data_IF_120827963672
#
_entry.id   IF_120827963672
#
_cell.length_a   1.000
_cell.length_b   1.000
_cell.length_c   1.000
_cell.angle_alpha   90.00
_cell.angle_beta   90.00
_cell.angle_gamma   90.00
#
_symmetry.space_group_name_H-M   'P 1'
#
loop_
_entity.id
_entity.type
_entity.pdbx_description
1 polymer ?
#
# COMPACT_ATOMS: atom_id res chain seq x y z
N UNK A 1 -29.24 8.31 -4.79
CA UNK A 1 -28.29 9.25 -4.30
C UNK A 1 -28.40 10.71 -5.00
N UNK A 2 -28.28 10.92 -6.53
CA UNK A 2 -28.72 12.42 -7.04
C UNK A 2 -30.07 13.17 -6.92
N UNK A 3 -30.57 12.79 -6.56
CA UNK A 3 -31.90 13.35 -5.81
C UNK A 3 -31.49 14.51 -4.40
N UNK A 4 -30.54 14.07 -4.18
CA UNK A 4 -29.92 14.86 -2.55
C UNK A 4 -28.46 15.54 -3.29
N UNK A 5 -28.47 15.90 -4.43
CA UNK A 5 -27.65 16.74 -4.95
C UNK A 5 -27.78 17.94 -5.68
N UNK A 6 -27.36 19.20 -6.06
CA UNK A 6 -28.03 20.37 -6.09
C UNK A 6 -28.36 20.41 -7.92
N UNK A 7 -26.65 19.71 -8.24
CA UNK A 7 -26.92 19.36 -9.51
C UNK A 7 -26.71 17.99 -10.29
N UNK A 8 -27.54 17.35 -9.43
CA UNK A 8 -27.87 15.94 -9.39
C UNK A 8 -28.22 15.31 -10.71
N UNK A 9 -28.68 16.18 -11.60
CA UNK A 9 -29.51 15.38 -12.84
C UNK A 9 -28.18 15.60 -13.69
N UNK A 10 -27.64 16.73 -13.85
CA UNK A 10 -26.23 16.76 -14.88
C UNK A 10 -25.50 15.48 -14.15
N UNK A 11 -24.71 15.79 -13.50
CA UNK A 11 -24.10 14.61 -12.57
C UNK A 11 -24.39 12.84 -13.25
N UNK A 12 -25.79 12.65 -12.35
CA UNK A 12 -26.20 11.70 -13.13
C UNK A 12 -26.06 10.84 -14.67
N UNK A 13 -26.04 11.96 -15.74
CA UNK A 13 -25.87 11.28 -17.10
C UNK A 13 -24.44 11.53 -17.48
N UNK A 14 -23.52 11.99 -16.75
CA UNK A 14 -22.01 11.96 -17.01
C UNK A 14 -21.51 10.54 -16.13
N UNK A 15 -22.47 10.22 -14.83
CA UNK A 15 -21.86 8.90 -14.15
C UNK A 15 -22.73 7.74 -15.02
N UNK A 16 -23.31 7.67 -15.50
CA UNK A 16 -24.45 6.57 -16.17
C UNK A 16 -23.25 6.46 -17.95
N UNK A 17 -22.80 7.44 -18.16
CA UNK A 17 -21.74 7.50 -19.45
C UNK A 17 -20.45 7.01 -19.39
N UNK A 18 -20.06 7.42 -18.10
CA UNK A 18 -18.64 6.88 -17.53
C UNK A 18 -19.02 5.32 -16.99
N UNK A 19 -20.01 4.84 -16.07
CA UNK A 19 -19.75 3.29 -15.84
C UNK A 19 -19.77 2.22 -17.32
N UNK A 20 -20.39 2.73 -18.41
CA UNK A 20 -20.47 2.60 -19.75
C UNK A 20 -19.29 2.43 -20.20
N UNK A 21 -18.74 3.38 -20.14
CA UNK A 21 -17.43 3.61 -20.92
C UNK A 21 -16.39 2.47 -19.96
N UNK A 22 -16.05 2.32 -18.59
CA UNK A 22 -15.12 1.46 -17.72
C UNK A 22 -15.86 0.18 -17.34
N UNK A 23 -16.86 -0.06 -17.92
CA UNK A 23 -17.90 -1.43 -17.64
C UNK A 23 -16.64 -2.70 -18.42
N UNK A 24 -16.03 -2.56 -19.27
CA UNK A 24 -14.69 -3.72 -19.19
C UNK A 24 -13.60 -3.66 -18.23
N UNK A 25 -12.73 -2.50 -17.79
CA UNK A 25 -12.15 -2.66 -17.14
C UNK A 25 -12.81 -3.29 -16.09
N UNK A 26 -13.59 -2.91 -15.27
CA UNK A 26 -14.40 -3.33 -13.98
C UNK A 26 -14.98 -4.64 -14.16
N UNK A 27 -15.35 -5.17 -15.29
CA UNK A 27 -15.05 -6.84 -15.11
C UNK A 27 -13.81 -7.84 -15.28
N UNK A 28 -12.48 -6.90 -15.56
CA UNK A 28 -11.50 -7.32 -15.91
C UNK A 28 -11.04 -7.21 -13.97
N UNK A 29 -11.45 -6.29 -13.65
CA UNK A 29 -11.08 -6.08 -12.01
C UNK A 29 -11.86 -7.57 -11.01
N UNK A 30 -13.14 -7.72 -11.42
CA UNK A 30 -13.71 -8.87 -10.62
C UNK A 30 -12.95 -10.18 -11.18
N UNK A 31 -12.88 -10.25 -12.35
CA UNK A 31 -11.78 -11.54 -12.79
C UNK A 31 -11.19 -11.84 -11.73
N UNK A 32 -9.99 -10.92 -11.46
CA UNK A 32 -8.81 -10.81 -10.79
C UNK A 32 -9.14 -10.82 -9.19
N UNK A 33 -10.23 -10.27 -8.93
CA UNK A 33 -11.09 -10.90 -7.05
C UNK A 33 -11.37 -11.88 -7.41
N UNK A 34 -12.22 -12.59 -8.08
CA UNK A 34 -12.45 -14.18 -8.30
C UNK A 34 -11.15 -14.87 -7.93
N UNK A 35 -9.94 -14.71 -9.30
CA UNK A 35 -9.14 -15.65 -8.56
C UNK A 35 -8.29 -15.28 -7.56
N UNK A 36 -8.29 -14.02 -7.33
CA UNK A 36 -7.06 -13.86 -5.55
C UNK A 36 -8.14 -14.43 -4.66
N UNK A 37 -9.63 -14.00 -4.73
CA UNK A 37 -10.65 -14.76 -3.23
C UNK A 37 -10.54 -16.16 -3.43
N UNK A 38 -10.09 -16.57 -4.42
CA UNK A 38 -10.34 -18.30 -4.83
C UNK A 38 -8.59 -18.77 -4.11
N UNK A 39 -7.80 -18.46 -4.43
CA UNK A 39 -6.48 -18.24 -3.36
C UNK A 39 -5.91 -18.68 -2.39
N UNK A 40 -6.85 -17.65 -1.72
CA UNK A 40 -7.30 -17.21 -0.22
C UNK A 40 -8.07 -18.18 0.61
N UNK A 41 -9.25 -18.37 -0.34
CA UNK A 41 -10.24 -19.61 -0.41
C UNK A 41 -9.73 -20.77 0.05
N UNK A 42 -8.50 -21.57 -1.11
CA UNK A 42 -7.70 -22.44 -1.02
C UNK A 42 -6.73 -22.62 0.26
N UNK A 43 -5.91 -21.57 0.22
CA UNK A 43 -5.06 -21.69 1.51
C UNK A 43 -5.63 -21.71 3.20
N UNK A 44 -6.89 -20.95 3.43
CA UNK A 44 -7.69 -21.02 4.17
C UNK A 44 -8.13 -22.81 4.62
N UNK A 45 -8.29 -23.26 3.64
CA UNK A 45 -9.17 -25.02 3.45
C UNK A 45 -7.68 -25.37 3.56
N UNK A 46 -6.98 -25.31 3.00
CA UNK A 46 -5.89 -26.25 3.20
C UNK A 46 -5.16 -26.26 4.75
N UNK A 47 -5.29 -24.98 5.28
CA UNK A 47 -4.66 -24.64 6.71
C UNK A 47 -5.88 -25.05 7.51
N UNK A 48 -7.16 -25.45 7.26
CA UNK A 48 -8.26 -26.10 8.17
C UNK A 48 -8.52 -24.72 9.17
N UNK A 49 -8.80 -23.93 8.97
CA UNK A 49 -9.07 -22.53 9.50
C UNK A 49 -10.45 -23.28 10.15
N UNK A 50 -10.71 -22.32 11.53
CA UNK A 50 -11.90 -22.66 12.39
C UNK A 50 -11.84 -22.06 13.32
N UNK A 51 -12.87 -22.05 14.16
CA UNK A 51 -12.73 -21.09 15.42
C UNK A 51 -11.91 -20.95 16.55
N UNK A 52 -11.46 -22.36 16.40
CA UNK A 52 -9.83 -22.53 17.25
C UNK A 52 -8.77 -21.76 17.18
N UNK A 53 -8.94 -21.22 15.60
CA UNK A 53 -7.67 -20.20 15.31
C UNK A 53 -7.83 -18.90 16.20
N UNK A 54 -9.27 -18.59 16.15
CA UNK A 54 -9.59 -17.33 16.63
C UNK A 54 -9.59 -16.81 18.37
N UNK A 55 -9.21 -18.53 19.14
CA UNK A 55 -8.72 -18.15 20.23
C UNK A 55 -7.47 -17.39 20.81
N UNK A 56 -7.56 -15.84 21.65
CA UNK A 56 -6.69 -15.31 22.06
C UNK A 56 -5.52 -16.28 23.21
N UNK A 57 -4.30 -15.52 22.84
CA UNK A 57 -3.42 -16.06 23.49
C UNK A 57 -3.02 -14.76 24.25
N UNK A 58 -2.21 -15.16 25.56
CA UNK A 58 -1.88 -14.15 26.76
C UNK A 58 -0.39 -14.34 27.53
N UNK A 59 -0.20 -13.38 27.94
CA UNK A 59 1.30 -13.15 28.68
C UNK A 59 2.72 -13.86 27.32
N UNK A 60 3.21 -14.89 27.82
CA UNK A 60 4.21 -15.11 26.68
C UNK A 60 3.61 -15.00 25.38
N UNK A 61 2.47 -15.60 25.02
CA UNK A 61 1.74 -16.17 23.77
C UNK A 61 2.57 -17.14 22.88
N UNK A 62 3.44 -18.33 23.70
CA UNK A 62 3.60 -19.85 23.75
C UNK A 62 2.56 -20.50 22.81
N UNK A 63 2.83 -21.35 21.86
CA UNK A 63 1.73 -22.45 21.32
C UNK A 63 0.33 -21.63 20.94
N UNK A 64 0.47 -20.69 20.08
CA UNK A 64 -0.35 -19.72 19.87
C UNK A 64 -0.79 -20.32 18.31
N UNK A 65 -1.43 -21.22 18.26
CA UNK A 65 -2.16 -21.93 16.84
C UNK A 65 -2.47 -21.17 16.14
N UNK A 66 -3.49 -19.94 16.22
CA UNK A 66 -4.21 -19.36 15.53
C UNK A 66 -3.36 -18.31 14.48
N UNK A 67 -2.34 -17.58 15.71
CA UNK A 67 -0.97 -17.11 14.79
C UNK A 67 -0.27 -17.67 13.93
N UNK A 68 0.46 -19.02 14.63
CA UNK A 68 1.19 -19.52 13.51
C UNK A 68 0.56 -19.76 12.67
N UNK A 69 -0.69 -20.05 11.83
CA UNK A 69 -1.17 -20.68 11.43
C UNK A 69 -2.09 -19.34 10.23
N UNK A 70 -2.07 -18.51 10.71
CA UNK A 70 -2.17 -17.19 9.98
C UNK A 70 -1.23 -16.52 9.09
N UNK A 71 -0.09 -17.09 9.77
CA UNK A 71 1.74 -16.75 9.26
C UNK A 71 1.73 -17.35 8.17
N UNK A 72 0.97 -19.06 7.94
CA UNK A 72 1.51 -19.73 7.04
C UNK A 72 0.29 -19.68 6.01
N UNK A 73 -0.47 -18.92 6.47
CA UNK A 73 -1.66 -18.61 5.39
C UNK A 73 -1.56 -17.41 4.67
N UNK A 74 -0.41 -16.49 5.19
CA UNK A 74 0.27 -15.26 4.24
C UNK A 74 0.66 -15.69 3.26
N UNK A 75 1.86 -16.65 3.94
CA UNK A 75 3.30 -17.17 3.43
C UNK A 75 2.74 -17.57 1.60
N UNK A 76 1.86 -18.68 1.89
CA UNK A 76 1.12 -19.43 1.27
C UNK A 76 0.08 -18.61 -0.14
N UNK A 77 -0.48 -17.87 0.73
CA UNK A 77 -1.11 -16.93 -0.35
C UNK A 77 -0.54 -15.91 -1.43
N UNK A 78 0.86 -15.31 -0.89
CA UNK A 78 1.15 -14.99 -1.45
C UNK A 78 2.65 -15.22 -1.55
N UNK A 79 3.01 -16.73 -2.15
CA UNK A 79 3.91 -17.42 -2.63
C UNK A 79 5.22 -17.49 -2.16
N UNK A 80 5.03 -17.08 -0.79
CA UNK A 80 6.41 -17.10 0.23
C UNK A 80 6.35 -18.70 1.06
N UNK A 81 7.70 -18.78 1.63
CA UNK A 81 7.78 -19.89 2.46
C UNK A 81 7.82 -19.99 3.63
N UNK A 82 7.70 -18.89 4.26
CA UNK A 82 7.28 -18.16 5.91
C UNK A 82 6.82 -16.78 5.89
N UNK A 83 5.83 -16.63 6.19
CA UNK A 83 5.36 -15.27 7.13
C UNK A 83 5.41 -15.07 8.40
N UNK A 84 5.61 -13.39 8.95
CA UNK A 84 5.23 -12.74 10.50
C UNK A 84 4.73 -11.50 9.96
N UNK A 85 3.19 -12.26 10.67
CA UNK A 85 1.79 -11.31 10.48
C UNK A 85 1.20 -10.81 12.30
N UNK A 86 1.71 -9.88 12.70
CA UNK A 86 1.19 -9.44 13.86
C UNK A 86 0.68 -8.21 14.37
N UNK A 87 0.15 -8.10 15.36
CA UNK A 87 -0.22 -6.99 15.83
C UNK A 87 1.13 -6.07 16.40
N UNK A 88 1.96 -6.89 16.78
CA UNK A 88 3.43 -6.21 17.03
C UNK A 88 4.04 -5.11 16.44
N UNK A 89 3.66 -5.51 15.08
CA UNK A 89 4.13 -4.95 13.69
C UNK A 89 3.40 -3.44 13.06
N UNK A 90 3.17 -2.49 14.45
CA UNK A 90 2.73 -1.02 14.33
C UNK A 90 2.27 -0.94 13.14
N UNK A 91 2.87 -0.77 11.97
CA UNK A 91 2.74 -0.11 10.96
C UNK A 91 3.21 -0.55 9.20
N UNK A 92 3.32 -0.40 8.20
CA UNK A 92 4.16 -0.80 7.10
C UNK A 92 5.61 -0.34 7.24
N UNK A 93 5.54 1.09 7.97
CA UNK A 93 7.43 1.34 8.08
C UNK A 93 7.54 0.61 9.12
N UNK A 94 7.15 0.42 10.09
CA UNK A 94 7.75 -0.50 11.20
C UNK A 94 8.03 -1.81 11.09
N UNK A 95 7.28 -2.94 9.69
CA UNK A 95 7.41 -3.86 8.92
C UNK A 95 8.76 -4.12 7.95
N UNK A 96 8.85 -3.12 7.35
CA UNK A 96 10.01 -2.54 6.90
C UNK A 96 11.30 -2.18 7.28
N UNK A 97 11.24 -1.63 8.53
CA UNK A 97 12.45 -1.50 9.37
C UNK A 97 13.07 -2.89 9.84
N UNK A 98 11.72 -3.36 10.23
CA UNK A 98 12.18 -4.95 10.74
C UNK A 98 12.67 -5.60 9.67
N UNK A 99 12.27 -5.75 8.38
CA UNK A 99 12.79 -6.70 7.17
C UNK A 99 14.80 -6.07 6.74
N UNK A 100 14.73 -4.64 7.35
CA UNK A 100 15.97 -4.15 6.55
C UNK A 100 17.44 -4.38 7.81
N UNK A 101 16.68 -4.31 9.08
CA UNK A 101 17.14 -4.20 10.26
C UNK A 101 17.76 -5.55 10.63
N UNK A 102 16.91 -6.39 10.22
CA UNK A 102 16.86 -7.92 10.44
C UNK A 102 17.95 -8.48 9.85
N UNK A 103 18.08 -8.22 8.51
CA UNK A 103 18.60 -9.04 7.84
C UNK A 103 20.74 -7.54 7.24
N UNK A 104 20.77 -6.91 7.59
CA UNK A 104 21.03 -6.16 7.27
C UNK A 104 22.55 -5.77 8.53
N UNK A 105 24.09 -5.93 8.27
CA UNK A 105 24.60 -5.98 9.03
C UNK A 105 25.92 -5.01 8.86
N UNK A 106 26.63 -4.46 9.90
CA UNK A 106 27.55 -3.84 10.08
C UNK A 106 28.66 -3.96 8.88
N UNK A 107 28.73 -3.35 7.90
CA UNK A 107 29.66 -3.16 6.51
C UNK A 107 29.01 -3.97 5.06
N UNK A 108 27.59 -4.00 5.54
CA UNK A 108 26.84 -4.31 4.27
C UNK A 108 25.97 -3.15 3.97
N UNK A 109 25.96 -3.09 2.33
CA UNK A 109 25.16 -2.03 1.53
C UNK A 109 23.40 -2.15 1.15
N UNK A 110 22.46 -1.45 1.66
CA UNK A 110 21.50 -1.20 0.82
C UNK A 110 21.42 -0.46 -0.05
N UNK A 111 21.16 -0.86 -1.46
CA UNK A 111 20.66 -0.47 -2.98
C UNK A 111 19.72 -0.38 -3.46
N UNK A 112 18.86 0.70 -2.71
CA UNK A 112 17.51 1.39 -3.56
C UNK A 112 17.53 1.61 -5.51
N UNK A 113 16.56 0.54 -6.09
CA UNK A 113 16.91 0.59 -7.43
C UNK A 113 15.66 1.11 -7.87
N UNK A 114 14.69 1.34 -7.20
CA UNK A 114 13.26 2.60 -7.94
C UNK A 114 13.19 3.70 -7.59
N UNK A 115 14.43 4.26 -7.34
CA UNK A 115 15.11 5.54 -7.05
C UNK A 115 14.92 5.78 -5.35
N UNK A 116 14.83 7.00 -5.11
CA UNK A 116 14.46 7.38 -3.96
C UNK A 116 13.31 7.13 -2.89
N UNK A 117 13.51 5.98 -2.01
CA UNK A 117 12.28 6.01 -1.59
C UNK A 117 11.38 6.88 -0.49
N UNK A 118 10.04 6.36 -0.39
CA UNK A 118 9.41 7.53 0.09
C UNK A 118 9.90 8.02 1.55
N UNK A 119 9.11 9.24 2.12
CA UNK A 119 10.05 10.33 3.00
C UNK A 119 10.24 9.44 4.37
N UNK A 120 9.77 8.84 5.05
CA UNK A 120 9.44 8.10 6.34
C UNK A 120 11.17 7.46 5.90
N UNK A 121 11.10 6.46 5.31
CA UNK A 121 12.23 5.82 4.67
C UNK A 121 13.85 6.26 4.96
N UNK A 122 13.77 7.53 5.00
CA UNK A 122 14.88 8.62 5.11
C UNK A 122 15.47 8.65 6.43
N UNK A 123 14.60 8.01 7.56
CA UNK A 123 15.43 8.75 8.61
C UNK A 123 15.94 7.33 9.14
N UNK A 124 14.76 5.99 8.61
CA UNK A 124 15.39 4.96 8.35
C UNK A 124 16.93 4.50 7.97
N UNK A 125 17.08 5.19 6.88
CA UNK A 125 18.25 4.98 6.22
C UNK A 125 19.28 5.57 6.83
N UNK A 126 18.91 7.11 7.66
CA UNK A 126 19.88 8.05 7.95
C UNK A 126 20.50 9.37 7.14
N UNK A 127 19.25 9.17 5.64
CA UNK A 127 20.23 10.47 5.21
C UNK A 127 19.05 11.82 6.00
N UNK A 128 18.44 11.36 6.48
CA UNK A 128 17.05 12.54 7.35
C UNK A 128 17.55 12.17 8.68
N UNK A 129 17.38 13.28 9.38
CA UNK A 129 17.34 13.23 11.31
C UNK A 129 18.09 13.34 11.84
N UNK A 130 17.93 13.20 13.22
CA UNK A 130 18.89 13.38 14.38
C UNK A 130 19.86 12.57 14.79
N UNK A 131 19.94 11.05 14.46
CA UNK A 131 20.59 10.12 15.30
C UNK A 131 20.09 9.01 16.08
N UNK A 132 19.01 8.58 15.53
CA UNK A 132 18.28 7.59 17.05
C UNK A 132 18.31 5.97 16.04
N UNK A 133 19.58 5.37 15.73
CA UNK A 133 19.52 4.33 15.34
C UNK A 133 19.38 3.81 14.03
N UNK A 134 19.21 4.48 13.10
CA UNK A 134 19.85 4.32 11.84
C UNK A 134 20.55 3.35 11.03
N UNK A 135 20.19 3.01 10.06
CA UNK A 135 21.24 2.06 9.44
C UNK A 135 22.80 2.70 9.47
N UNK A 136 22.69 3.89 8.82
CA UNK A 136 24.05 4.44 8.86
C UNK A 136 25.04 5.06 10.19
N UNK A 137 23.68 4.58 11.36
CA UNK A 137 24.77 4.61 12.93
C UNK A 137 25.21 3.09 13.30
N UNK A 138 24.61 2.11 12.67
CA UNK A 138 25.06 1.00 12.29
C UNK A 138 26.10 0.42 11.48
N UNK A 139 26.46 1.39 10.88
CA UNK A 139 27.60 1.48 9.70
C UNK A 139 27.07 0.58 8.51
N UNK A 140 25.43 0.81 8.37
CA UNK A 140 25.31 -0.03 6.95
C UNK A 140 25.14 1.00 5.99
N UNK A 141 25.59 1.09 5.28
CA UNK A 141 25.46 1.86 4.13
C UNK A 141 24.17 1.34 3.04
N UNK A 142 23.70 2.58 2.54
CA UNK A 142 22.43 3.28 1.69
C UNK A 142 22.90 3.64 0.62
N UNK A 143 22.66 3.39 -0.68
CA UNK A 143 22.18 4.27 -1.57
C UNK A 143 20.97 3.87 -2.45
N UNK A 144 20.94 4.68 -3.76
CA UNK A 144 19.67 5.02 -4.64
C UNK A 144 20.04 4.83 -5.70
N UNK A 145 19.59 4.36 -6.55
CA UNK A 145 19.77 4.76 -8.36
C UNK A 145 18.40 5.26 -8.19
N UNK A 146 18.99 6.88 -9.18
CA UNK A 146 18.00 7.19 -9.68
C UNK A 146 16.78 6.58 -11.08
N UNK A 147 15.64 6.63 -10.95
CA UNK A 147 15.39 6.51 -12.21
C UNK A 147 15.49 7.05 -13.61
N UNK A 148 15.05 6.38 -14.60
CA UNK A 148 15.07 7.36 -15.97
C UNK A 148 14.06 8.22 -16.32
N UNK A 149 14.35 9.58 -17.08
CA UNK A 149 13.40 9.79 -16.86
C UNK A 149 11.83 9.97 -17.57
N UNK A 150 12.13 8.63 -18.25
CA UNK A 150 10.36 8.01 -18.52
C UNK A 150 10.11 7.30 -17.19
N UNK A 151 10.55 7.10 -16.09
CA UNK A 151 9.99 6.73 -14.48
C UNK A 151 10.05 5.51 -14.73
N UNK A 152 11.40 4.81 -15.40
CA UNK A 152 11.81 3.42 -15.40
C UNK A 152 13.08 3.25 -15.14
N UNK A 153 13.57 2.14 -14.35
CA UNK A 153 14.29 1.48 -13.66
C UNK A 153 16.19 1.66 -14.64
N UNK A 154 17.09 2.75 -14.20
CA UNK A 154 18.05 2.48 -15.17
C UNK A 154 18.86 1.37 -14.82
N UNK A 155 18.61 0.04 -15.16
CA UNK A 155 19.34 -1.32 -15.49
C UNK A 155 21.08 -1.09 -15.50
N UNK A 156 21.26 -0.12 -16.08
CA UNK A 156 22.93 -0.07 -16.13
C UNK A 156 23.50 0.83 -14.95
N UNK A 157 23.23 1.81 -14.55
CA UNK A 157 23.32 2.54 -13.65
C UNK A 157 23.21 1.42 -12.05
N UNK A 158 22.11 0.42 -12.21
CA UNK A 158 22.25 -0.58 -11.70
C UNK A 158 23.17 -1.32 -11.21
N UNK A 159 23.63 -1.93 -12.27
CA UNK A 159 24.88 -2.81 -12.34
C UNK A 159 25.73 -2.43 -12.30
N UNK A 160 26.26 -1.02 -12.48
CA UNK A 160 27.34 -0.13 -12.27
C UNK A 160 27.53 -0.24 -10.16
N UNK A 161 25.69 0.16 -9.85
CA UNK A 161 26.15 0.29 -8.49
C UNK A 161 26.29 -0.60 -7.37
N UNK A 162 25.84 -1.88 -7.78
CA UNK A 162 26.47 -3.10 -7.24
C UNK A 162 27.13 -3.39 -7.06
N UNK A 163 27.90 -3.31 -5.71
CA UNK A 163 29.08 -3.68 -5.06
C UNK A 163 29.04 -5.07 -4.31
N UNK A 164 30.94 -5.34 -4.11
CA UNK A 164 30.64 -6.92 -3.62
C UNK A 164 29.82 -6.59 -1.88
N UNK A 165 29.84 -5.81 -1.10
CA UNK A 165 29.28 -5.05 -0.09
C UNK A 165 27.70 -5.25 -0.07
N UNK A 166 27.29 -4.77 -1.63
CA UNK A 166 25.87 -4.49 -1.62
C UNK A 166 25.03 -5.86 -1.24
N UNK A 167 24.36 -5.99 -0.07
CA UNK A 167 23.99 -7.47 0.61
C UNK A 167 22.41 -7.45 -0.13
N UNK A 168 21.29 -6.30 0.07
CA UNK A 168 20.04 -6.13 -0.21
C UNK A 168 19.84 -5.22 -1.20
N UNK A 169 19.01 -5.40 -2.19
CA UNK A 169 18.23 -4.41 -3.24
C UNK A 169 16.66 -4.26 -2.29
N UNK A 170 16.84 -3.15 -2.26
CA UNK A 170 15.41 -2.44 -2.45
C UNK A 170 14.38 -2.19 -3.63
N UNK A 171 13.73 -2.44 -3.50
CA UNK A 171 12.18 -2.21 -4.81
C UNK A 171 10.75 -1.70 -3.89
N UNK A 172 10.69 -0.69 -4.33
CA UNK A 172 9.19 0.13 -3.83
C UNK A 172 8.16 -0.29 -4.97
N UNK A 173 7.25 -0.94 -5.02
CA UNK A 173 6.45 -1.28 -6.00
C UNK A 173 5.48 0.06 -6.02
N UNK A 174 4.78 0.14 -4.94
CA UNK A 174 3.75 1.73 -5.26
C UNK A 174 4.67 2.99 -5.26
N UNK A 175 4.22 3.95 -6.63
CA UNK A 175 5.14 5.07 -6.27
C UNK A 175 4.65 6.15 -5.11
N UNK A 176 3.75 5.85 -4.28
CA UNK A 176 3.45 6.93 -3.43
C UNK A 176 3.53 8.21 -3.84
N UNK A 177 3.88 9.03 -3.65
CA UNK A 177 3.70 10.90 -3.88
C UNK A 177 5.40 11.00 -5.03
N UNK A 178 5.71 9.70 -5.33
CA UNK A 178 6.57 10.25 -6.54
C UNK A 178 5.85 10.33 -7.90
N UNK A 179 6.67 11.05 -8.86
CA UNK A 179 6.20 11.26 -9.91
C UNK A 179 6.43 10.59 -11.35
N UNK A 180 6.14 9.27 -10.51
CA UNK A 180 6.32 8.12 -11.70
C UNK A 180 5.76 7.02 -11.82
N UNK A 181 5.37 6.21 -12.72
CA UNK A 181 4.51 5.09 -12.67
C UNK A 181 5.10 4.20 -11.53
N UNK A 182 4.08 3.04 -11.04
CA UNK A 182 4.14 2.34 -9.87
C UNK A 182 4.25 0.91 -10.70
N UNK A 183 5.49 0.00 -10.12
CA UNK A 183 5.48 -0.91 -10.84
C UNK A 183 5.01 -1.82 -10.80
N UNK A 184 4.89 -2.50 -12.19
CA UNK A 184 3.69 -3.98 -12.20
C UNK A 184 4.73 -5.45 -12.07
N UNK A 185 3.96 -6.48 -11.27
CA UNK A 185 4.63 -7.79 -11.09
C UNK A 185 5.53 -7.88 -12.33
N UNK A 186 5.23 -7.70 -13.27
CA UNK A 186 6.53 -8.21 -14.94
C UNK A 186 7.32 -7.49 -14.83
N UNK A 187 7.34 -6.05 -14.18
CA UNK A 187 8.37 -5.32 -14.36
C UNK A 187 9.73 -5.54 -13.02
N UNK A 188 8.65 -5.87 -11.83
CA UNK A 188 9.70 -6.15 -10.71
C UNK A 188 10.22 -7.57 -11.08
N UNK A 189 9.53 -8.55 -12.10
CA UNK A 189 10.22 -9.95 -12.32
C UNK A 189 11.26 -9.38 -13.07
N UNK A 190 11.87 -8.85 -14.27
CA UNK A 190 12.36 -8.49 -14.78
C UNK A 190 13.78 -7.77 -13.96
N UNK A 191 13.43 -6.63 -13.19
CA UNK A 191 14.03 -6.62 -11.77
C UNK A 191 15.06 -7.48 -11.18
N UNK A 192 14.26 -8.69 -10.65
CA UNK A 192 14.93 -9.14 -9.72
C UNK A 192 15.92 -10.38 -10.60
N UNK A 193 14.81 -10.97 -11.64
CA UNK A 193 16.28 -11.22 -12.59
C UNK A 193 17.21 -10.66 -12.76
N UNK A 194 17.26 -9.20 -13.25
CA UNK A 194 18.21 -8.59 -13.50
C UNK A 194 19.47 -8.65 -12.36
N UNK A 195 18.86 -8.44 -11.28
CA UNK A 195 19.76 -8.25 -10.17
C UNK A 195 20.58 -9.60 -9.53
N UNK A 196 19.59 -10.92 -9.92
CA UNK A 196 20.38 -12.23 -10.01
C UNK A 196 21.24 -12.87 -10.34
N UNK A 197 21.03 -12.42 -11.77
CA UNK A 197 22.09 -12.55 -12.94
C UNK A 197 23.77 -12.08 -12.32
N UNK A 198 23.60 -10.65 -11.90
CA UNK A 198 24.97 -9.69 -11.82
C UNK A 198 25.39 -10.95 -10.21
N UNK A 199 24.41 -10.87 -8.96
CA UNK A 199 24.71 -11.44 -7.95
C UNK A 199 24.03 -12.14 -7.12
N UNK A 200 24.07 -13.38 -7.96
CA UNK A 200 22.91 -14.68 -7.64
C UNK A 200 22.43 -14.49 -5.70
N UNK A 201 23.38 -14.11 -5.17
CA UNK A 201 22.66 -14.10 -3.45
C UNK A 201 22.79 -12.89 -2.71
N UNK A 202 22.27 -11.69 -3.58
CA UNK A 202 21.61 -10.53 -3.50
C UNK A 202 20.49 -10.96 -3.16
N UNK A 203 19.91 -10.42 -1.58
CA UNK A 203 18.29 -10.67 -1.26
C UNK A 203 17.75 -9.19 -1.46
N UNK A 204 16.77 -10.07 -2.56
CA UNK A 204 15.88 -8.71 -3.19
C UNK A 204 14.13 -8.33 -2.21
N UNK A 205 14.55 -7.22 -1.51
CA UNK A 205 13.49 -7.05 -0.58
C UNK A 205 12.26 -5.27 -1.28
N UNK A 206 11.01 -6.31 -1.34
CA UNK A 206 9.98 -5.34 -1.99
C UNK A 206 8.76 -4.83 -0.77
N UNK A 207 9.06 -3.61 -1.10
CA UNK A 207 7.55 -2.79 -0.50
C UNK A 207 6.01 -3.11 -0.98
N UNK A 208 5.84 -3.75 -1.10
CA UNK A 208 4.23 -4.54 -1.45
C UNK A 208 3.21 -3.30 -0.66
N UNK A 209 3.20 -2.61 -0.04
CA UNK A 209 2.29 -1.39 0.03
C UNK A 209 1.33 -1.15 -1.21
N UNK A 210 0.18 -1.00 -0.63
CA UNK A 210 -1.09 -0.37 -1.88
C UNK A 210 -0.91 -1.75 -3.24
N UNK A 211 -0.06 -2.89 -3.00
CA UNK A 211 -0.03 -3.88 -4.37
C UNK A 211 -1.17 -4.70 -4.39
N UNK A 212 -1.21 -5.23 -2.64
CA UNK A 212 -1.38 -6.37 -2.61
C UNK A 212 -3.39 -7.19 -3.14
N UNK A 213 -3.33 -8.10 -3.80
CA UNK A 213 -4.29 -8.23 -4.43
C UNK A 213 -4.66 -7.74 -5.57
N UNK A 214 -4.08 -6.50 -5.82
CA UNK A 214 -3.85 -5.83 -7.21
C UNK A 214 -4.35 -6.30 -8.54
N UNK A 215 -2.88 -7.41 -8.53
CA UNK A 215 -2.37 -7.92 -9.49
C UNK A 215 -2.83 -9.74 -9.04
N UNK A 216 -2.64 -10.63 -10.14
CA UNK A 216 -2.68 -12.04 -10.11
C UNK A 216 -1.76 -13.13 -9.08
N UNK A 217 -0.56 -12.02 -9.50
CA UNK A 217 0.69 -12.32 -8.95
C UNK A 217 1.21 -11.60 -7.66
N UNK A 218 2.04 -11.67 -7.18
CA UNK A 218 2.40 -11.10 -5.75
C UNK A 218 4.23 -11.20 -5.99
N UNK A 219 5.46 -10.05 -5.89
CA UNK A 219 6.53 -10.45 -5.64
C UNK A 219 7.43 -11.53 -5.20
N UNK A 220 7.07 -11.83 -4.10
CA UNK A 220 7.45 -13.11 -3.90
C UNK A 220 6.93 -14.13 -5.01
N UNK A 221 6.12 -14.07 -6.18
CA UNK A 221 5.78 -15.37 -6.84
C UNK A 221 6.52 -15.32 -7.67
N UNK A 222 7.53 -14.18 -7.37
CA UNK A 222 8.31 -13.97 -9.19
C UNK A 222 9.60 -13.48 -8.73
N UNK A 223 10.26 -14.31 -7.69
CA UNK A 223 11.65 -14.20 -7.10
C UNK A 223 12.09 -13.74 -6.04
N UNK A 224 11.08 -12.24 -5.59
CA UNK A 224 11.59 -11.81 -4.15
C UNK A 224 11.68 -12.94 -2.82
N UNK A 225 12.63 -12.19 -2.33
CA UNK A 225 13.00 -13.01 -1.24
C UNK A 225 12.87 -12.77 0.01
N UNK A 226 12.10 -11.24 -0.06
CA UNK A 226 11.12 -10.51 1.09
C UNK A 226 10.22 -9.45 1.13
N UNK A 227 9.33 -9.27 1.28
CA UNK A 227 8.05 -8.15 0.91
C UNK A 227 7.50 -8.17 2.32
N UNK A 228 7.47 -7.10 2.86
CA UNK A 228 6.64 -5.82 3.67
C UNK A 228 5.49 -5.46 3.18
N UNK A 229 4.33 -5.23 4.41
CA UNK A 229 3.57 -3.90 4.43
C UNK A 229 2.72 -3.88 5.60
N UNK A 230 1.27 -3.58 5.33
CA UNK A 230 0.69 -2.87 6.82
C UNK A 230 -0.81 -3.81 6.34
N UNK A 231 -1.59 -4.10 7.80
CA UNK A 231 -2.71 -4.83 7.32
C UNK A 231 -3.60 -3.51 7.62
N UNK A 232 -3.45 -1.97 8.00
CA UNK A 232 -4.39 -1.55 7.60
C UNK A 232 -4.84 -0.45 6.59
N UNK A 233 -4.22 -1.68 4.95
CA UNK A 233 -3.88 -1.43 4.18
C UNK A 233 -5.12 -2.33 3.25
N UNK A 234 -4.74 -3.01 2.35
CA UNK A 234 -4.80 -3.97 1.01
C UNK A 234 -5.40 -5.29 1.99
N UNK A 235 -4.04 -5.65 2.80
CA UNK A 235 -4.59 -6.71 3.07
C UNK A 235 -5.29 -6.82 4.49
N UNK A 236 -5.89 -6.05 5.42
CA UNK A 236 -6.66 -5.98 6.45
C UNK A 236 -7.97 -6.18 5.80
N UNK A 237 -8.75 -6.09 4.50
CA UNK A 237 -9.79 -5.88 4.29
C UNK A 237 -10.74 -4.55 4.73
N UNK A 238 -9.93 -3.37 5.35
CA UNK A 238 -10.86 -2.53 6.72
C UNK A 238 -11.21 -2.86 7.77
N UNK A 239 -10.43 -4.04 8.21
CA UNK A 239 -11.31 -4.62 9.78
C UNK A 239 -10.43 -5.19 10.34
N UNK A 240 -8.59 -5.25 10.31
CA UNK A 240 -8.12 -5.17 10.86
C UNK A 240 -7.50 -3.66 11.29
N UNK A 241 -7.38 -3.78 12.60
CA UNK A 241 -7.70 -2.11 13.42
C UNK A 241 -5.85 -1.74 13.39
N UNK A 242 -5.06 -2.54 13.45
CA UNK A 242 -3.49 -2.52 13.56
C UNK A 242 -2.34 -3.79 12.35
N UNK A 243 -1.27 -3.70 12.97
CA UNK A 243 -0.86 -4.81 12.15
C UNK A 243 0.39 -4.40 10.92
N UNK A 244 1.23 -5.48 10.69
CA UNK A 244 1.72 -5.56 9.40
C UNK A 244 2.34 -6.70 9.04
N UNK A 245 2.80 -7.47 7.97
CA UNK A 245 3.02 -8.55 7.43
C UNK A 245 4.46 -8.19 6.98
N UNK A 246 5.45 -9.23 7.15
CA UNK A 246 6.49 -9.46 6.13
C UNK A 246 6.35 -10.76 5.34
N UNK A 247 6.38 -11.53 4.28
CA UNK A 247 6.63 -12.80 4.31
C UNK A 247 7.53 -12.87 3.00
N UNK A 248 8.55 -14.36 2.80
CA UNK A 248 9.73 -14.45 2.47
C UNK A 248 10.15 -15.68 2.66
N UNK A 249 11.26 -15.92 2.18
CA UNK A 249 12.13 -17.16 2.38
C UNK A 249 12.40 -17.37 4.00
N UNK A 250 12.64 -18.40 4.53
CA UNK A 250 12.69 -18.76 5.73
C UNK A 250 13.67 -18.41 6.57
N UNK A 251 14.56 -17.86 5.69
CA UNK A 251 15.99 -17.62 6.99
C UNK A 251 15.91 -16.07 7.30
N UNK A 252 15.59 -15.56 6.10
CA UNK A 252 14.78 -14.00 6.24
C UNK A 252 13.82 -13.90 6.88
N UNK A 253 12.89 -14.42 7.16
CA UNK A 253 11.75 -14.26 8.29
C UNK A 253 12.31 -14.59 9.92
N UNK A 254 13.10 -15.61 9.95
CA UNK A 254 13.59 -15.79 11.07
C UNK A 254 14.35 -14.63 11.60
N UNK A 255 14.89 -14.11 11.14
CA UNK A 255 16.06 -13.19 10.83
C UNK A 255 15.06 -12.05 11.51
N UNK A 256 14.19 -11.45 10.67
CA UNK A 256 12.95 -10.33 10.71
C UNK A 256 12.62 -10.66 12.22
N UNK A 257 12.34 -12.15 12.58
CA UNK A 257 10.96 -12.17 13.44
C UNK A 257 12.54 -12.04 15.20
N UNK A 258 13.93 -12.31 14.99
CA UNK A 258 14.65 -11.89 16.49
C UNK A 258 14.53 -9.97 16.27
N UNK A 259 14.80 -9.38 15.24
CA UNK A 259 14.56 -8.34 14.96
C UNK A 259 13.24 -7.80 15.70
N UNK A 260 12.16 -8.27 15.51
CA UNK A 260 10.93 -7.80 16.21
C UNK A 260 10.96 -8.06 17.89
N UNK A 261 11.08 -9.16 17.98
CA UNK A 261 11.70 -9.46 18.92
C UNK A 261 12.53 -9.63 20.08
N UNK A 262 13.24 -10.75 20.08
CA UNK A 262 14.60 -10.53 20.97
C UNK A 262 15.54 -11.50 20.08
N UNK A 263 16.91 -11.82 19.99
CA UNK A 263 17.81 -13.26 19.90
C UNK A 263 17.12 -13.99 20.67
N UNK A 264 16.88 -15.02 20.46
CA UNK A 264 16.50 -16.22 21.26
C UNK A 264 15.38 -16.66 21.04
N UNK A 265 14.46 -15.86 21.04
CA UNK A 265 13.07 -15.97 21.23
C UNK A 265 12.19 -16.03 19.60
N UNK A 266 12.50 -15.05 19.10
CA UNK A 266 12.52 -15.22 17.39
C UNK A 266 10.32 -14.56 17.40
N UNK A 267 10.32 -15.97 16.67
CA UNK A 267 8.62 -15.40 16.63
C UNK A 267 7.99 -16.45 17.34
N UNK A 268 8.69 -17.18 18.31
CA UNK A 268 7.80 -18.16 19.07
C UNK A 268 6.74 -17.43 20.13
N UNK A 269 7.02 -16.21 20.25
CA UNK A 269 6.15 -15.32 21.60
C UNK A 269 6.05 -14.35 21.00
N UNK A 270 4.71 -13.43 21.89
CA UNK A 270 3.62 -12.33 21.06
C UNK A 270 2.44 -12.93 21.31
N UNK A 271 1.88 -12.61 22.66
CA UNK A 271 0.41 -12.77 22.75
C UNK A 271 -0.11 -11.81 21.39
N UNK A 272 -1.68 -12.43 21.11
CA UNK A 272 -2.39 -11.98 19.71
C UNK A 272 -3.55 -10.88 20.29
N UNK A 273 -3.93 -11.58 21.67
CA UNK A 273 -5.21 -10.95 22.94
C UNK A 273 -6.12 -11.10 21.86
N UNK A 274 -6.65 -10.46 21.34
CA UNK A 274 -7.96 -10.13 20.39
C UNK A 274 -8.30 -10.31 18.92
N UNK A 275 -6.88 -9.62 18.34
CA UNK A 275 -6.63 -9.51 17.07
C UNK A 275 -6.62 -10.54 16.10
N UNK A 276 -6.69 -11.83 16.49
CA UNK A 276 -6.67 -12.65 15.24
C UNK A 276 -8.06 -12.45 14.38
N UNK A 277 -8.85 -13.02 14.94
CA UNK A 277 -10.39 -12.79 14.12
C UNK A 277 -10.54 -11.80 12.99
N UNK A 278 -10.19 -10.55 13.40
CA UNK A 278 -10.09 -8.89 12.10
C UNK A 278 -9.41 -9.62 11.27
N UNK A 279 -7.59 -10.33 11.97
CA UNK A 279 -6.72 -10.44 10.66
C UNK A 279 -6.96 -11.49 9.76
N UNK A 280 -7.90 -12.45 10.27
CA UNK A 280 -8.24 -13.49 9.31
C UNK A 280 -9.57 -12.96 8.28
N UNK A 281 -10.67 -12.80 8.99
CA UNK A 281 -11.91 -11.80 8.04
C UNK A 281 -11.27 -11.13 7.64
N UNK A 282 -10.30 -9.83 7.59
CA UNK A 282 -9.88 -8.98 6.84
C UNK A 282 -9.26 -9.55 5.73
N UNK A 283 -8.29 -10.32 5.99
CA UNK A 283 -7.43 -11.23 4.78
C UNK A 283 -8.21 -11.81 4.03
N UNK A 284 -9.26 -12.36 4.08
CA UNK A 284 -10.30 -13.37 3.52
C UNK A 284 -11.49 -12.05 2.91
N UNK A 285 -11.69 -11.24 3.12
CA UNK A 285 -12.63 -10.00 2.84
C UNK A 285 -11.13 -9.18 1.39
N UNK A 286 -10.29 -9.28 1.78
CA UNK A 286 -9.28 -8.10 0.94
C UNK A 286 -9.09 -8.12 -0.25
N UNK A 287 -9.32 -9.24 -1.17
CA UNK A 287 -9.05 -9.04 -2.58
C UNK A 287 -10.60 -8.43 -2.98
N UNK A 288 -11.68 -8.69 -2.00
CA UNK A 288 -12.89 -7.99 -2.62
C UNK A 288 -12.55 -6.12 -2.75
N UNK A 289 -12.12 -6.22 -1.33
CA UNK A 289 -11.76 -4.45 -0.71
C UNK A 289 -11.02 -4.17 -1.83
N UNK A 290 -10.16 -4.75 -1.99
CA UNK A 290 -9.08 -4.34 -3.05
C UNK A 290 -9.92 -3.67 -4.17
N UNK A 291 -10.43 -4.80 -4.64
CA UNK A 291 -11.39 -4.85 -6.15
C UNK A 291 -12.51 -3.52 -6.13
N UNK A 292 -13.33 -3.43 -4.69
CA UNK A 292 -13.88 -1.65 -4.67
C UNK A 292 -13.18 -0.72 -4.93
N UNK A 293 -12.07 -0.83 -3.89
CA UNK A 293 -11.14 0.08 -4.09
C UNK A 293 -10.47 0.66 -5.54
N UNK A 294 -10.30 -0.78 -6.80
CA UNK A 294 -9.40 -0.08 -7.69
C UNK A 294 -10.88 0.00 -8.51
N UNK A 295 -11.52 -0.76 -8.11
CA UNK A 295 -12.99 0.18 -9.40
C UNK A 295 -13.13 1.65 -8.93
N UNK A 296 -13.07 2.29 -7.96
CA UNK A 296 -13.53 3.28 -7.63
C UNK A 296 -12.22 4.64 -8.37
N UNK A 297 -10.77 4.12 -8.02
CA UNK A 297 -9.72 4.95 -8.90
C UNK A 297 -10.20 4.72 -9.93
N UNK A 298 -10.98 3.76 -11.17
CA UNK A 298 -11.01 4.14 -12.37
C UNK A 298 -12.02 5.36 -12.81
N UNK A 299 -13.22 4.76 -11.82
CA UNK A 299 -14.18 5.35 -12.12
C UNK A 299 -14.20 7.15 -11.68
N UNK A 300 -13.18 7.38 -10.44
CA UNK A 300 -12.90 8.75 -10.47
C UNK A 300 -11.71 9.17 -11.51
N UNK A 301 -10.32 8.32 -11.87
CA UNK A 301 -9.82 8.62 -13.00
C UNK A 301 -11.29 9.10 -14.60
N UNK A 302 -12.06 8.20 -14.63
CA UNK A 302 -12.95 8.69 -15.90
C UNK A 302 -13.84 9.78 -15.98
N UNK A 303 -14.59 9.90 -14.63
CA UNK A 303 -15.44 10.76 -14.28
C UNK A 303 -14.48 12.28 -14.39
N UNK A 304 -13.49 12.29 -13.54
CA UNK A 304 -12.88 13.87 -13.71
C UNK A 304 -12.37 14.39 -14.65
N UNK A 305 -12.10 13.24 -15.46
CA UNK A 305 -11.27 13.93 -17.13
C UNK A 305 -12.17 14.71 -17.90
N UNK A 306 -13.58 13.86 -17.44
CA UNK A 306 -15.15 14.30 -18.29
C UNK A 306 -15.27 16.35 -18.02
N UNK A 307 -14.41 16.26 -16.34
CA UNK A 307 -14.62 17.77 -16.09
C UNK A 307 -13.30 18.26 -16.49
N UNK A 308 -12.36 18.29 -16.92
CA UNK A 308 -11.29 18.55 -17.78
C UNK A 308 -10.44 18.51 -16.58
N UNK A 309 -10.21 17.39 -16.15
CA UNK A 309 -9.28 17.36 -14.81
C UNK A 309 -8.29 16.44 -15.01
N UNK A 310 -6.59 16.86 -15.06
CA UNK A 310 -5.67 15.47 -15.49
C UNK A 310 -5.37 14.35 -14.53
N UNK A 311 -5.76 13.30 -14.29
CA UNK A 311 -5.65 11.62 -13.97
C UNK A 311 -4.28 11.40 -14.50
N UNK A 312 -3.46 10.55 -13.14
CA UNK A 312 -2.55 9.64 -13.34
C UNK A 312 -2.51 8.73 -12.17
N UNK A 313 -2.81 7.08 -12.88
CA UNK A 313 -3.09 6.72 -14.36
C UNK A 313 -4.42 6.85 -14.88
N UNK A 314 -4.77 6.98 -15.87
CA UNK A 314 -5.45 7.21 -16.72
C UNK A 314 -6.67 5.82 -16.57
N UNK A 315 -7.84 5.79 -16.48
CA UNK A 315 -9.16 4.76 -16.16
C UNK A 315 -8.70 3.78 -16.97
N UNK A 316 -7.80 3.77 -18.02
CA UNK A 316 -7.79 2.27 -19.07
C UNK A 316 -6.02 2.42 -18.61
N UNK A 317 -5.33 2.55 -18.17
CA UNK A 317 -4.21 2.04 -17.75
C UNK A 317 -4.69 0.91 -16.89
N UNK A 318 -3.39 -0.04 -16.97
CA UNK A 318 -2.50 -1.37 -16.16
C UNK A 318 -2.43 -0.39 -14.83
N UNK A 319 -3.15 -1.28 -13.56
CA UNK A 319 -3.01 -1.01 -12.20
C UNK A 319 -1.87 -2.39 -11.54
N UNK A 320 -1.18 -1.89 -10.80
CA UNK A 320 -0.06 -2.81 -9.71
C UNK A 320 -0.67 -2.26 -8.49
N UNK A 321 -1.30 -0.74 -8.38
CA UNK A 321 -1.85 -0.32 -6.70
C UNK A 321 -3.30 0.47 -6.99
N UNK A 322 -3.47 0.80 -5.32
CA UNK A 322 -4.43 1.15 -5.50
C UNK A 322 -4.24 3.01 -5.62
N UNK A 323 -3.26 3.92 -6.09
CA UNK A 323 -2.64 5.00 -6.05
C UNK A 323 -3.48 5.33 -7.18
N UNK A 324 -4.43 6.34 -7.21
CA UNK A 324 -4.69 7.21 -8.35
C UNK A 324 -4.77 8.86 -7.95
N UNK A 325 -4.07 9.75 -8.45
CA UNK A 325 -3.62 11.10 -8.84
C UNK A 325 -4.27 11.80 -9.74
N UNK A 326 -5.27 12.79 -8.86
CA UNK A 326 -5.89 13.81 -10.04
C UNK A 326 -5.06 14.98 -9.82
N UNK A 327 -4.68 16.14 -10.81
CA UNK A 327 -4.14 17.10 -10.87
C UNK A 327 -4.96 18.19 -11.02
N UNK A 328 -5.54 19.46 -10.10
CA UNK A 328 -6.26 20.45 -10.10
C UNK A 328 -5.72 21.38 -10.79
N UNK A 329 -4.50 21.97 -11.13
CA UNK A 329 -3.95 22.95 -11.62
C UNK A 329 -4.36 24.31 -11.02
N UNK A 330 -5.27 24.28 -9.63
CA UNK A 330 -5.79 25.33 -9.02
C UNK A 330 -5.99 24.26 -7.47
N UNK A 331 -5.42 25.76 -6.48
CA UNK A 331 -5.44 25.08 -5.14
C UNK A 331 -7.03 24.74 -4.75
N UNK A 332 -7.64 26.00 -4.91
CA UNK A 332 -8.87 26.16 -4.08
C UNK A 332 -9.79 24.75 -4.65
N UNK A 333 -9.79 24.54 -6.15
CA UNK A 333 -10.00 23.42 -6.41
C UNK A 333 -9.63 22.13 -5.61
N UNK A 334 -9.01 22.13 -5.59
CA UNK A 334 -7.74 20.87 -4.93
C UNK A 334 -8.28 20.60 -3.13
N UNK A 335 -8.31 22.11 -2.58
CA UNK A 335 -8.55 22.45 -1.09
C UNK A 335 -10.10 22.07 -0.75
N UNK A 336 -11.64 22.21 -1.92
CA UNK A 336 -12.57 21.99 -1.82
C UNK A 336 -13.05 20.58 -2.09
N UNK A 337 -12.05 19.86 -3.01
CA UNK A 337 -12.57 18.49 -3.77
C UNK A 337 -11.88 17.52 -2.21
N UNK A 338 -10.80 17.99 -1.78
CA UNK A 338 -10.36 17.26 -0.36
C UNK A 338 -11.50 17.38 1.25
N UNK A 339 -12.08 18.58 1.29
CA UNK A 339 -12.81 19.13 2.10
C UNK A 339 -14.40 18.22 1.32
N UNK A 340 -14.57 18.11 0.27
CA UNK A 340 -15.58 17.51 0.22
C UNK A 340 -15.69 15.83 0.15
N UNK A 341 -15.04 15.36 -0.21
CA UNK A 341 -13.97 13.66 0.48
C UNK A 341 -14.23 13.81 2.04
N UNK A 342 -13.95 14.45 2.80
CA UNK A 342 -13.92 14.68 4.19
C UNK A 342 -15.97 14.65 4.49
N UNK A 343 -16.23 15.35 4.14
CA UNK A 343 -17.68 15.57 4.15
C UNK A 343 -18.37 14.39 3.67
N UNK A 344 -17.99 13.55 2.35
CA UNK A 344 -18.99 12.71 2.31
C UNK A 344 -18.07 11.48 2.80
N UNK A 345 -17.79 11.00 4.39
CA UNK A 345 -16.94 10.09 4.86
C UNK A 345 -17.82 9.90 6.14
N UNK A 346 -17.54 8.50 6.40
CA UNK A 346 -18.57 8.10 7.77
C UNK A 346 -18.45 8.59 9.07
N UNK A 347 -16.78 8.68 9.18
CA UNK A 347 -16.29 9.35 10.73
C UNK A 347 -15.93 10.73 10.30
N UNK A 348 -16.36 11.58 11.60
CA UNK A 348 -15.84 12.64 11.43
C UNK A 348 -16.25 13.34 9.94
N UNK A 349 -17.04 13.63 9.10
CA UNK A 349 -17.71 14.54 7.80
C UNK A 349 -17.97 15.73 8.78
N UNK A 350 -18.21 15.86 9.67
CA UNK A 350 -18.42 17.73 10.08
C UNK A 350 -17.07 18.24 10.38
N UNK A 351 -16.09 17.25 10.90
CA UNK A 351 -14.76 17.77 10.86
C UNK A 351 -13.90 18.13 9.15
N UNK A 352 -14.02 19.62 8.82
CA UNK A 352 -13.67 20.21 8.03
C UNK A 352 -11.70 20.18 7.92
N UNK A 353 -11.27 19.94 6.78
CA UNK A 353 -9.50 19.89 7.22
C UNK A 353 -9.52 21.03 6.32
N UNK A 354 -8.39 21.53 6.79
CA UNK A 354 -7.48 22.96 6.30
C UNK A 354 -5.76 22.23 5.93
N UNK A 355 -5.39 22.78 4.81
CA UNK A 355 -3.83 22.86 4.80
C UNK A 355 -3.30 23.30 6.13
N UNK A 356 -2.12 22.77 6.76
CA UNK A 356 -1.52 22.44 7.26
C UNK A 356 0.00 21.92 7.36
N UNK A 357 0.28 22.65 8.20
CA UNK A 357 2.52 21.64 8.24
C UNK A 357 2.33 20.55 8.61
N UNK A 358 2.63 19.58 8.09
CA UNK A 358 2.68 18.17 8.15
C UNK A 358 4.33 17.87 8.50
N UNK A 359 5.11 17.27 9.75
CA UNK A 359 6.24 17.17 9.79
C UNK A 359 6.46 15.51 8.68
N UNK A 360 8.15 16.47 8.20
CA UNK A 360 8.34 15.44 6.53
C UNK A 360 7.99 16.50 5.61
N UNK A 361 7.32 16.94 5.56
CA UNK A 361 6.92 17.78 4.17
C UNK A 361 7.38 19.56 4.54
N UNK A 362 7.69 19.60 3.01
CA UNK A 362 8.30 21.20 2.81
C UNK A 362 7.13 22.27 2.85
N UNK A 363 5.99 21.42 2.07
CA UNK A 363 4.81 22.61 1.92
C UNK A 363 3.61 22.22 3.06
N UNK A 364 2.43 22.93 3.34
CA UNK A 364 1.38 22.75 4.05
C UNK A 364 0.28 21.59 2.82
N UNK A 365 0.02 20.23 3.64
CA UNK A 365 -0.61 18.99 3.13
C UNK A 365 -2.10 19.51 3.46
N UNK A 366 -2.97 19.10 3.07
CA UNK A 366 -4.25 19.02 3.20
C UNK A 366 -4.82 17.08 3.60
N UNK A 367 -5.69 16.87 4.29
CA UNK A 367 -5.97 15.28 4.19
C UNK A 367 -7.02 15.11 4.88
N UNK A 368 -8.28 14.56 3.79
CA UNK A 368 -9.13 14.01 4.17
C UNK A 368 -9.13 12.25 4.85
N UNK A 369 -9.37 12.49 5.76
CA UNK A 369 -9.47 10.55 6.32
C UNK A 369 -10.43 10.63 7.39
N UNK A 370 -11.50 10.11 7.20
CA UNK A 370 -12.78 10.42 7.94
C UNK A 370 -13.04 8.66 8.07
N UNK A 371 -11.96 8.06 8.65
CA UNK A 371 -12.02 6.40 8.36
C UNK A 371 -12.22 5.89 9.68
N UNK A 372 -12.77 4.58 9.13
CA UNK A 372 -13.00 4.15 10.97
C UNK A 372 -11.64 3.54 12.00
N UNK A 373 -10.73 3.28 10.88
CA UNK A 373 -9.38 2.97 11.52
C UNK A 373 -8.88 4.11 11.47
N UNK A 374 -7.94 4.86 12.13
CA UNK A 374 -7.25 5.50 12.21
C UNK A 374 -5.98 5.46 11.18
N UNK A 375 -6.24 6.13 9.94
CA UNK A 375 -4.99 6.35 9.13
C UNK A 375 -5.14 4.92 7.94
N UNK A 376 -6.00 4.07 8.16
CA UNK A 376 -6.29 3.24 7.33
C UNK A 376 -6.56 3.92 5.91
N UNK A 377 -5.67 3.51 4.78
CA UNK A 377 -5.76 4.24 3.20
C UNK A 377 -6.58 2.46 2.49
N UNK A 378 -6.90 1.91 3.08
CA UNK A 378 -8.17 1.27 2.03
C UNK A 378 -9.50 1.50 2.77
N UNK A 379 -9.79 1.97 3.41
CA UNK A 379 -11.18 3.21 3.58
C UNK A 379 -10.60 4.50 2.47
N UNK A 380 -11.19 5.20 2.07
CA UNK A 380 -11.48 6.48 1.35
C UNK A 380 -10.76 7.70 2.03
N UNK A 381 -9.94 7.93 1.30
CA UNK A 381 -8.98 9.23 1.55
C UNK A 381 -8.56 9.81 0.30
N UNK A 382 -8.64 11.17 0.47
CA UNK A 382 -7.75 12.16 -0.50
C UNK A 382 -6.92 13.08 0.27
N UNK A 383 -5.25 13.51 -0.33
CA UNK A 383 -4.44 13.97 0.90
C UNK A 383 -3.54 14.52 -0.69
N UNK A 384 -3.06 15.51 -0.02
CA UNK A 384 -1.62 16.08 -1.01
C UNK A 384 -0.91 16.95 -0.43
N UNK A 385 0.18 17.97 -1.11
CA UNK A 385 0.64 18.76 -0.90
C UNK A 385 0.34 19.95 -1.34
N UNK A 386 -0.14 21.34 -0.67
CA UNK A 386 -0.52 22.59 -1.61
C UNK A 386 0.59 23.25 -2.08
N UNK A 387 1.37 22.47 -3.24
CA UNK A 387 2.18 23.02 -4.34
C UNK A 387 1.70 22.65 -5.65
N UNK A 388 1.87 23.74 -6.76
CA UNK A 388 1.69 23.34 -8.10
C UNK A 388 2.11 22.14 -8.44
N UNK A 389 1.44 21.07 -9.38
CA UNK A 389 0.31 21.93 -9.93
C UNK A 389 -0.83 21.49 -9.03
N UNK A 390 -0.84 20.93 -7.57
CA UNK A 390 -1.95 20.94 -7.24
C UNK A 390 -2.48 19.08 -7.42
N UNK A 391 -1.64 18.52 -6.91
CA UNK A 391 -2.38 17.22 -7.07
C UNK A 391 -2.63 16.85 -6.12
N UNK A 392 -3.81 16.07 -6.06
CA UNK A 392 -4.50 14.93 -4.86
C UNK A 392 -4.35 13.70 -5.20
N UNK A 393 -4.35 13.10 -4.00
CA UNK A 393 -4.29 11.19 -4.11
C UNK A 393 -5.88 10.83 -3.55
N UNK A 394 -6.24 10.32 -4.16
CA UNK A 394 -7.71 9.66 -3.82
C UNK A 394 -7.61 8.17 -3.57
N UNK A 395 -7.20 7.73 -2.68
CA UNK A 395 -7.31 6.15 -2.45
C UNK A 395 -8.14 5.53 -1.56
N UNK A 396 -8.15 4.75 -2.06
CA UNK A 396 -9.12 3.23 -0.86
C UNK A 396 -10.42 3.53 -1.17
N UNK A 397 -11.17 2.77 -0.70
CA UNK A 397 -12.99 2.75 -0.29
C UNK A 397 -13.46 1.25 0.19
N UNK A 398 -14.29 1.12 1.04
CA UNK A 398 -14.45 -0.11 1.45
C UNK A 398 -15.36 -0.84 0.26
N UNK A 399 -15.96 0.12 -0.24
CA UNK A 399 -17.68 -0.46 -1.45
C UNK A 399 -17.18 0.69 -2.16
N UNK A 400 -17.29 0.25 -3.72
CA UNK A 400 -17.41 0.83 -4.81
C UNK A 400 -18.20 2.45 -4.98
N UNK A 401 -19.81 1.63 -3.93
CA UNK A 401 -20.56 2.30 -3.79
C UNK A 401 -20.54 3.89 -3.00
N UNK A 402 -19.75 3.93 -2.00
CA UNK A 402 -19.09 4.75 -0.99
C UNK A 402 -18.04 6.22 -1.90
N UNK A 403 -17.24 5.00 -2.48
CA UNK A 403 -16.32 6.33 -3.57
C UNK A 403 -17.04 6.59 -4.71
N UNK A 404 -18.10 6.15 -5.39
CA UNK A 404 -19.09 6.72 -6.44
C UNK A 404 -19.94 8.02 -5.94
N UNK A 405 -20.43 7.76 -4.40
CA UNK A 405 -20.98 9.04 -3.96
C UNK A 405 -20.38 10.20 -3.23
N UNK A 406 -18.85 9.33 -2.98
CA UNK A 406 -18.30 10.67 -2.55
C UNK A 406 -17.90 11.79 -3.81
N UNK A 407 -17.31 10.77 -5.11
CA UNK A 407 -16.91 12.02 -5.48
C UNK A 407 -17.64 12.81 -6.97
N UNK A 408 -18.77 12.17 -6.31
CA UNK A 408 -19.95 12.68 -7.20
C UNK A 408 -20.47 14.27 -6.21
N UNK A 409 -20.81 13.90 -4.93
CA UNK A 409 -20.88 14.94 -3.69
C UNK A 409 -19.45 16.03 -4.36
N UNK A 410 -18.03 15.29 -4.45
CA UNK A 410 -17.30 16.22 -4.49
C UNK A 410 -17.60 17.25 -6.06
N UNK A 411 -17.85 16.46 -6.82
CA UNK A 411 -18.02 17.33 -8.09
C UNK A 411 -19.15 18.19 -7.67
N UNK A 412 -20.56 18.13 -6.68
CA UNK A 412 -21.83 19.02 -6.89
C UNK A 412 -21.04 19.99 -5.92
N UNK A 413 -20.02 19.71 -4.94
CA UNK A 413 -20.12 21.17 -4.29
C UNK A 413 -18.86 22.13 -5.03
N UNK A 414 -17.92 21.17 -6.25
CA UNK A 414 -17.23 22.42 -6.97
C UNK A 414 -18.44 23.15 -8.17
N UNK A 415 -19.24 22.37 -8.46
CA UNK A 415 -19.94 23.02 -9.36
C UNK A 415 -20.45 24.06 -8.49
N UNK A 416 -21.16 23.96 -7.29
CA UNK A 416 -21.82 24.66 -6.67
C UNK A 416 -21.12 26.13 -6.70
N UNK A 417 -19.53 25.91 -6.61
CA UNK A 417 -18.56 27.40 -6.09
C UNK A 417 -18.34 27.86 -7.52
N UNK A 418 -18.30 27.26 -8.48
CA UNK A 418 -18.15 27.70 -9.87
C UNK A 418 -16.94 27.71 -9.99
N UNK A 419 -16.52 26.19 -9.66
CA UNK A 419 -14.97 26.28 -9.68
C UNK A 419 -14.90 24.90 -10.53
N UNK A 420 -15.75 24.63 -11.27
CA UNK A 420 -15.91 23.58 -12.34
C UNK A 420 -17.11 24.06 -13.20
#
# INVERSE_FOLDING_TARGET
MFQHLINGDKIQVIVEQTEKQIAEVHRQIDKKVDENQFRVLQSFQNHRVSDTHFIPSTGYGYDDIGRETLEKIYAEVFGAEKGLVRPQIISGTHAISIALFGILRPGDELLYITGKPYDTLEEIVGIRGSGNGSLKEFNIDYNSVPLTREGRVDLAAVKKAIKPNTKMIGIQRSKGYATRPSFTIDEIEEMILFVKDIKPDIVVFVDNCYGEFVETREPCHVGADLMAGSLIKNPGGGIAKTGGYIVGKTEYIESCSYRMTSPGIGAEAGATLFSLQEMYQGFFLAPHVVGQALKGAVFTSAILEKFGMNTHPSWNSNRTDLIQSVQFDDPDKMIEFCQAVQFASPVNSYVTPYPSYMPGYEDDVIMAAGTFIQGASIELTADGPLRPPYTAYVQGGLTYSHIKIAVCSALDRLMNKDLI
#
